data_IF_659604019368
#
_entry.id   IF_659604019368
#
_cell.length_a   1.000
_cell.length_b   1.000
_cell.length_c   1.000
_cell.angle_alpha   90.00
_cell.angle_beta   90.00
_cell.angle_gamma   90.00
#
_symmetry.space_group_name_H-M   'P 1'
#
loop_
_entity.id
_entity.type
_entity.pdbx_description
1 polymer ?
#
# COMPACT_ATOMS: atom_id res chain seq x y z
N UNK A 1 12.82 1.39 -6.78
CA UNK A 1 12.97 1.88 -5.39
C UNK A 1 11.78 2.48 -4.92
N UNK A 2 11.87 3.93 -5.81
CA UNK A 2 10.97 5.06 -4.80
C UNK A 2 9.59 4.50 -4.33
N UNK A 3 8.97 3.53 -5.30
CA UNK A 3 7.93 2.51 -4.68
C UNK A 3 7.90 1.73 -3.80
N UNK A 4 9.17 1.11 -3.44
CA UNK A 4 8.85 0.35 -2.25
C UNK A 4 9.24 0.93 -0.65
N UNK A 5 9.94 2.22 -0.95
CA UNK A 5 10.38 3.12 0.41
C UNK A 5 8.79 3.87 0.48
N UNK A 6 8.40 4.51 -0.29
CA UNK A 6 7.21 5.10 -0.22
C UNK A 6 6.09 4.68 0.49
N UNK A 7 6.06 2.97 0.01
CA UNK A 7 4.88 1.59 0.54
C UNK A 7 5.55 1.57 1.93
N UNK A 8 6.74 1.72 2.39
CA UNK A 8 7.35 1.52 3.93
C UNK A 8 6.88 2.76 4.72
N UNK A 9 6.48 3.74 4.12
CA UNK A 9 6.88 5.05 5.03
C UNK A 9 5.50 4.97 6.05
N UNK A 10 4.56 4.26 5.62
CA UNK A 10 3.46 4.06 6.88
C UNK A 10 3.46 3.36 8.11
N UNK A 11 4.69 2.55 7.61
CA UNK A 11 5.25 1.30 8.96
C UNK A 11 5.56 2.25 9.79
N UNK A 12 5.87 3.71 10.11
CA UNK A 12 6.45 4.36 10.88
C UNK A 12 5.34 5.19 12.22
N UNK A 13 4.13 4.56 11.54
CA UNK A 13 3.07 4.88 12.49
C UNK A 13 2.77 4.10 13.29
N UNK A 14 3.02 2.73 13.13
CA UNK A 14 2.87 1.23 14.12
C UNK A 14 4.15 1.14 15.12
N UNK A 15 4.20 0.56 16.30
CA UNK A 15 4.13 0.79 17.30
C UNK A 15 5.22 1.25 18.11
N UNK A 16 6.39 0.99 17.16
CA UNK A 16 7.37 1.92 17.42
C UNK A 16 7.55 2.13 15.76
N UNK A 17 8.63 3.28 15.60
CA UNK A 17 8.66 4.23 16.02
C UNK A 17 7.26 5.40 16.69
N UNK A 18 5.42 4.68 16.75
CA UNK A 18 4.83 5.42 17.03
C UNK A 18 4.95 7.07 16.47
N UNK A 19 5.05 7.05 15.28
CA UNK A 19 5.02 8.46 14.37
C UNK A 19 3.58 8.54 14.01
N UNK A 20 2.55 8.74 15.01
CA UNK A 20 1.14 8.54 14.31
C UNK A 20 0.74 9.57 13.97
N UNK A 21 1.16 11.06 13.53
CA UNK A 21 1.31 12.26 13.13
C UNK A 21 1.19 11.91 11.58
N UNK A 22 2.25 10.99 11.35
CA UNK A 22 2.65 10.67 9.95
C UNK A 22 1.22 10.26 9.18
N UNK A 23 0.45 9.31 9.64
CA UNK A 23 -0.43 8.81 9.21
C UNK A 23 -1.81 9.92 8.23
N UNK A 24 -1.48 10.60 8.88
CA UNK A 24 -2.32 12.00 7.78
C UNK A 24 -1.47 11.79 6.61
N UNK A 25 -0.41 11.90 5.82
CA UNK A 25 0.62 11.73 5.21
C UNK A 25 1.24 11.01 4.66
N UNK A 26 1.34 9.80 5.05
CA UNK A 26 2.19 8.76 4.80
C UNK A 26 1.94 8.24 3.37
N UNK A 27 1.22 7.93 3.18
CA UNK A 27 0.77 7.67 2.33
C UNK A 27 0.58 8.67 0.67
N UNK A 28 1.06 9.68 1.11
CA UNK A 28 0.93 10.32 -0.33
C UNK A 28 2.12 10.53 -1.28
N UNK A 29 3.10 10.18 -0.77
CA UNK A 29 4.10 10.03 -1.81
C UNK A 29 4.09 8.68 -2.46
N UNK A 30 3.47 7.67 -1.67
CA UNK A 30 3.06 6.54 -2.83
C UNK A 30 1.97 6.81 -3.73
N UNK A 31 1.32 7.51 -3.15
CA UNK A 31 0.06 8.18 -4.22
C UNK A 31 0.42 8.91 -5.06
N UNK A 32 1.41 9.88 -4.95
CA UNK A 32 2.01 10.70 -6.07
C UNK A 32 2.53 9.72 -7.12
N UNK A 33 3.18 8.92 -6.79
CA UNK A 33 4.10 7.64 -7.22
C UNK A 33 3.43 7.14 -8.45
N UNK A 34 1.73 6.49 -8.29
CA UNK A 34 1.32 5.86 -8.69
C UNK A 34 0.06 6.74 -9.32
N UNK A 35 -0.05 8.08 -9.10
CA UNK A 35 -0.87 9.25 -9.51
C UNK A 35 0.20 9.42 -11.56
N UNK A 36 1.41 9.42 -10.61
CA UNK A 36 1.90 10.00 -12.32
C UNK A 36 2.62 8.80 -13.05
N UNK A 37 1.67 7.88 -12.79
CA UNK A 37 2.34 6.68 -13.53
C UNK A 37 1.75 6.42 -15.11
N UNK A 38 2.69 6.41 -16.30
CA UNK A 38 2.04 6.86 -17.86
C UNK A 38 1.24 5.56 -18.25
N UNK A 39 1.48 4.67 -17.23
CA UNK A 39 0.61 3.52 -17.89
C UNK A 39 0.07 3.06 -16.97
N UNK A 40 -1.37 1.63 -17.09
CA UNK A 40 -1.75 1.14 -15.99
C UNK A 40 -1.05 0.12 -15.56
N UNK A 41 0.02 -0.45 -16.46
CA UNK A 41 0.60 -1.40 -15.91
C UNK A 41 1.94 -1.23 -15.29
N UNK A 42 2.33 0.22 -15.30
CA UNK A 42 3.12 1.03 -14.21
C UNK A 42 2.51 1.24 -12.63
N UNK A 43 1.11 1.59 -13.41
CA UNK A 43 0.37 1.55 -12.01
C UNK A 43 -0.03 0.77 -10.99
N UNK A 44 -0.11 -0.83 -11.53
CA UNK A 44 -0.05 -1.95 -11.00
C UNK A 44 0.76 -2.34 -10.29
N UNK A 45 2.33 -2.01 -10.86
CA UNK A 45 3.78 -2.35 -10.99
C UNK A 45 3.79 -1.58 -9.18
N UNK A 46 3.92 -0.19 -8.83
CA UNK A 46 3.88 0.73 -8.06
C UNK A 46 2.92 0.60 -7.17
N UNK A 47 1.83 0.10 -7.20
CA UNK A 47 1.39 -0.43 -6.48
C UNK A 47 1.66 -1.79 -5.61
N UNK A 48 2.14 -2.57 -6.38
CA UNK A 48 2.41 -3.80 -6.05
C UNK A 48 4.08 -3.99 -5.46
N UNK A 49 4.79 -3.07 -5.77
CA UNK A 49 6.41 -2.61 -4.98
C UNK A 49 5.87 -2.20 -3.86
N UNK A 50 5.27 -1.04 -3.93
CA UNK A 50 4.81 -0.37 -2.35
C UNK A 50 3.94 -1.27 -1.55
N UNK A 51 3.47 -2.10 -1.94
CA UNK A 51 2.46 -3.70 -0.95
C UNK A 51 3.93 -4.15 -0.51
N UNK A 52 4.73 -4.74 -1.17
CA UNK A 52 6.06 -5.30 -1.15
C UNK A 52 6.73 -4.21 0.32
N UNK A 53 6.89 -3.26 0.01
CA UNK A 53 7.65 -2.30 1.17
C UNK A 53 6.66 -2.36 2.33
N UNK A 54 5.43 -1.71 2.00
CA UNK A 54 4.57 -1.79 3.29
C UNK A 54 4.27 -3.23 4.06
N UNK A 55 4.69 -4.59 3.67
CA UNK A 55 4.35 -6.11 4.01
C UNK A 55 5.69 -6.06 4.78
N UNK A 56 6.50 -5.73 4.06
CA UNK A 56 8.18 -6.06 5.19
C UNK A 56 8.27 -5.32 6.16
N UNK A 57 8.06 -4.20 5.57
CA UNK A 57 8.39 -3.31 7.14
C UNK A 57 7.59 -3.58 8.42
N UNK A 58 6.17 -3.81 8.00
CA UNK A 58 5.62 -3.81 9.21
C UNK A 58 5.69 -5.36 9.63
N UNK A 59 6.05 -6.33 8.81
CA UNK A 59 6.39 -7.30 8.87
C UNK A 59 7.81 -7.68 9.44
N UNK A 60 8.44 -6.97 9.70
CA UNK A 60 10.11 -7.15 9.48
C UNK A 60 10.40 -7.85 11.16
N UNK A 61 9.75 -7.81 11.84
CA UNK A 61 10.11 -8.17 13.27
C UNK A 61 9.90 -9.96 12.84
N UNK A 62 9.01 -10.20 12.05
CA UNK A 62 9.23 -11.97 11.55
C UNK A 62 10.28 -12.39 10.61
N UNK A 63 11.60 -11.01 10.40
CA UNK A 63 12.57 -11.44 9.77
C UNK A 63 13.50 -13.01 10.58
N UNK A 64 13.69 -13.03 12.28
CA UNK A 64 14.36 -14.15 12.43
C UNK A 64 14.06 -15.10 12.51
N UNK A 65 12.57 -15.54 11.61
CA UNK A 65 11.98 -16.47 11.96
C UNK A 65 11.68 -16.99 9.95
N UNK A 66 11.22 -16.02 9.23
CA UNK A 66 10.69 -16.26 8.48
C UNK A 66 12.62 -15.97 7.43
N UNK A 67 13.34 -15.14 7.67
CA UNK A 67 14.69 -15.04 7.22
C UNK A 67 14.37 -14.37 5.17
N UNK A 68 14.73 -15.22 4.73
CA UNK A 68 14.36 -14.98 2.93
C UNK A 68 13.02 -15.13 2.09
N UNK A 69 12.23 -15.67 3.09
CA UNK A 69 10.74 -16.40 2.80
C UNK A 69 9.87 -15.00 3.30
N UNK A 70 10.47 -13.87 4.25
CA UNK A 70 9.82 -12.66 4.21
C UNK A 70 9.93 -12.08 2.94
N UNK A 71 10.17 -12.15 1.58
CA UNK A 71 10.56 -11.45 0.58
C UNK A 71 9.49 -11.63 -0.51
N UNK A 72 9.24 -13.53 -0.08
CA UNK A 72 8.37 -14.18 -0.57
C UNK A 72 6.68 -13.60 -0.27
N UNK A 73 6.26 -13.65 1.07
CA UNK A 73 5.34 -13.18 1.86
C UNK A 73 5.26 -11.83 1.36
N UNK A 74 6.50 -10.86 1.93
CA UNK A 74 6.06 -9.59 0.60
C UNK A 74 5.45 -9.31 -0.42
N UNK A 75 6.00 -10.06 -1.27
CA UNK A 75 5.54 -10.68 -3.00
C UNK A 75 4.28 -10.92 -3.08
N UNK A 76 3.98 -12.06 -2.58
CA UNK A 76 2.72 -12.32 -2.24
C UNK A 76 1.55 -11.67 -1.93
N UNK A 77 1.64 -10.70 -0.58
CA UNK A 77 0.49 -9.75 -0.24
C UNK A 77 0.31 -8.69 -0.34
N UNK A 78 1.93 -8.46 -1.25
CA UNK A 78 1.63 -7.03 -1.93
C UNK A 78 1.25 -7.41 -2.85
N UNK A 79 0.65 -8.02 -3.58
CA UNK A 79 -0.21 -8.52 -4.97
C UNK A 79 -1.62 -7.60 -5.02
N UNK A 80 -2.04 -7.84 -3.69
CA UNK A 80 -3.43 -6.77 -3.30
C UNK A 80 -3.72 -5.36 -3.55
N UNK A 81 -2.40 -5.14 -3.67
CA UNK A 81 -2.08 -3.36 -3.85
C UNK A 81 -1.89 -3.07 -5.47
N UNK A 82 -2.09 -4.31 -6.50
CA UNK A 82 -1.67 -3.84 -7.92
C UNK A 82 -2.79 -3.51 -8.40
N UNK A 83 -4.23 -4.16 -8.31
CA UNK A 83 -5.53 -3.62 -8.71
C UNK A 83 -6.14 -1.89 -7.54
N UNK A 84 -5.51 -2.07 -6.41
CA UNK A 84 -5.59 -0.53 -5.66
C UNK A 84 -4.20 0.43 -6.45
N UNK A 85 -3.62 0.37 -6.74
CA UNK A 85 -2.76 1.11 -7.84
C UNK A 85 -3.23 1.28 -9.05
N UNK A 86 -3.47 0.44 -9.69
CA UNK A 86 -4.56 1.08 -11.04
C UNK A 86 -5.78 2.25 -10.62
N UNK A 87 -6.33 1.39 -9.25
CA UNK A 87 -7.57 2.28 -9.00
C UNK A 87 -7.39 3.94 -8.49
N UNK A 88 -6.12 3.73 -7.93
CA UNK A 88 -5.71 5.07 -7.29
C UNK A 88 -5.24 5.98 -8.76
N UNK A 89 -4.62 5.83 -9.55
CA UNK A 89 -4.06 6.11 -10.85
C UNK A 89 -5.55 6.35 -11.43
N UNK A 90 -6.15 5.63 -11.87
CA UNK A 90 -7.56 5.89 -12.68
C UNK A 90 -7.95 7.11 -11.87
N UNK A 91 -8.20 7.11 -10.53
CA UNK A 91 -9.11 8.08 -10.03
C UNK A 91 -8.32 9.84 -9.46
N UNK A 92 -7.47 9.73 -9.29
CA UNK A 92 -5.91 10.76 -8.96
C UNK A 92 -5.20 11.06 -10.14
N UNK A 93 -4.91 10.50 -11.33
CA UNK A 93 -4.54 10.76 -12.41
C UNK A 93 -5.07 12.29 -13.57
N UNK A 94 -4.27 12.47 -14.24
CA UNK A 94 -4.71 13.62 -15.03
C UNK A 94 -5.66 14.86 -14.82
N UNK A 95 -6.40 15.45 -15.63
CA UNK A 95 -7.31 16.58 -14.91
C UNK A 95 -7.86 16.43 -14.12
N UNK A 96 -8.14 17.29 -13.08
CA UNK A 96 -8.98 16.94 -11.63
C UNK A 96 -9.99 17.92 -12.56
N UNK A 97 -11.56 16.79 -11.40
CA UNK A 97 -12.76 17.59 -11.21
C UNK A 97 -13.03 17.00 -10.21
N UNK A 98 -14.75 17.52 -9.99
CA UNK A 98 -15.09 17.68 -8.35
C UNK A 98 -15.77 16.04 -8.63
N UNK A 99 -16.04 15.50 -9.63
CA UNK A 99 -16.33 13.89 -9.18
C UNK A 99 -15.47 13.13 -9.31
N UNK A 100 -14.27 13.35 -9.63
CA UNK A 100 -13.09 12.06 -9.91
C UNK A 100 -12.41 12.42 -8.32
N UNK A 101 -12.90 13.71 -8.05
CA UNK A 101 -11.97 13.95 -6.47
C UNK A 101 -13.29 12.87 -5.65
N UNK A 102 -14.54 13.51 -5.86
CA UNK A 102 -15.30 12.90 -4.65
C UNK A 102 -15.27 10.85 -4.55
N UNK A 103 -15.29 10.76 -5.77
CA UNK A 103 -14.92 8.96 -6.12
C UNK A 103 -13.73 8.80 -5.59
N UNK A 104 -12.63 9.75 -5.77
CA UNK A 104 -11.67 9.18 -5.00
C UNK A 104 -11.60 9.16 -3.73
N UNK A 105 -12.08 9.89 -2.68
CA UNK A 105 -12.20 10.06 -1.34
C UNK A 105 -13.27 8.68 -1.03
N UNK A 106 -14.03 8.39 -1.56
CA UNK A 106 -14.42 7.08 -1.73
C UNK A 106 -13.90 5.82 -1.68
N UNK A 107 -13.74 5.94 -3.11
CA UNK A 107 -12.79 4.21 -3.55
C UNK A 107 -11.59 3.78 -3.19
N UNK A 108 -10.63 5.06 -2.93
CA UNK A 108 -9.50 4.72 -2.95
C UNK A 108 -9.48 4.51 -1.02
N UNK A 109 -9.55 4.93 -0.02
CA UNK A 109 -9.93 4.11 1.15
C UNK A 109 -11.02 2.74 1.08
N UNK A 110 -12.07 2.89 0.43
CA UNK A 110 -12.70 1.14 -0.02
C UNK A 110 -11.27 0.28 -0.66
N UNK A 111 -10.76 0.67 -1.53
CA UNK A 111 -9.70 -0.45 -2.03
C UNK A 111 -8.51 -0.72 -0.91
N UNK A 112 -8.26 0.39 -0.51
CA UNK A 112 -7.46 -0.02 0.78
C UNK A 112 -8.35 -0.90 1.72
N UNK A 113 -9.42 -0.75 2.70
CA UNK A 113 -10.40 -1.36 3.70
C UNK A 113 -10.54 -2.66 2.71
N UNK A 114 -10.80 -3.19 1.87
CA UNK A 114 -10.87 -4.22 0.62
C UNK A 114 -9.81 -5.64 1.03
N UNK A 115 -8.51 -5.01 0.69
CA UNK A 115 -6.81 -5.65 0.79
C UNK A 115 -6.81 -6.37 2.60
N UNK A 116 -7.10 -4.96 3.29
CA UNK A 116 -7.28 -5.39 4.57
C UNK A 116 -8.45 -6.72 4.97
N UNK A 117 -9.17 -6.34 4.67
CA UNK A 117 -10.45 -7.30 4.66
C UNK A 117 -9.76 -9.06 4.53
N UNK A 118 -9.32 -8.50 3.10
CA UNK A 118 -8.75 -10.11 2.66
C UNK A 118 -7.34 -10.60 3.60
N UNK A 119 -6.59 -9.56 4.00
CA UNK A 119 -5.37 -9.70 4.96
C UNK A 119 -5.76 -10.50 6.14
N UNK A 120 -6.95 -10.17 6.57
CA UNK A 120 -7.27 -10.15 7.74
C UNK A 120 -8.27 -11.69 7.92
N UNK A 121 -8.11 -12.44 6.79
CA UNK A 121 -8.70 -13.45 6.89
C UNK A 121 -7.93 -14.47 7.95
N UNK A 122 -8.37 -15.33 8.75
CA UNK A 122 -7.72 -16.37 9.97
C UNK A 122 -6.58 -17.33 9.00
N UNK A 123 -7.27 -17.56 7.79
CA UNK A 123 -5.89 -18.44 6.94
C UNK A 123 -4.74 -17.93 6.33
N UNK A 124 -4.80 -16.72 6.71
CA UNK A 124 -3.55 -16.08 6.16
C UNK A 124 -2.68 -15.30 7.73
N UNK A 125 -3.26 -15.48 9.02
CA UNK A 125 -2.95 -15.41 9.92
C UNK A 125 -3.42 -14.07 10.77
N UNK A 126 -4.43 -13.51 10.25
CA UNK A 126 -5.19 -12.54 11.14
C UNK A 126 -4.43 -10.84 10.87
N UNK A 127 -5.28 -10.03 11.21
CA UNK A 127 -5.14 -8.77 11.24
C UNK A 127 -3.62 -7.90 11.55
N UNK A 128 -2.66 -7.58 10.65
CA UNK A 128 -1.16 -7.14 11.19
C UNK A 128 -0.93 -5.60 10.96
N UNK A 129 -0.48 -4.52 11.26
CA UNK A 129 -0.26 -3.49 11.18
C UNK A 129 -1.77 -2.49 11.34
N UNK A 130 -2.67 -2.83 11.61
CA UNK A 130 -3.83 -2.12 11.90
C UNK A 130 -3.30 -1.31 13.66
#
# INVERSE_FOLDING_TARGET
MAALLAGALPALTFPAPSLWWLAYGALVPWLLLIRSAGTVRRAALDGWIGGIGFVIAVHHWLMPSLHVFIVLLGALLGLLWAPWGILARRLLGGRPSVRRAAAAVVAVPSGWLAIELVRSWEGLGGPWGL
#
